data_IF_462805173300
#
_entry.id   IF_462805173300
#
_cell.length_a   1.000
_cell.length_b   1.000
_cell.length_c   1.000
_cell.angle_alpha   90.00
_cell.angle_beta   90.00
_cell.angle_gamma   90.00
#
_symmetry.space_group_name_H-M   'P 1'
#
loop_
_entity.id
_entity.type
_entity.pdbx_description
1 polymer ?
#
# COMPACT_ATOMS: atom_id res chain seq x y z
N UNK A 1 -0.58 8.33 13.95
CA UNK A 1 -0.78 10.03 14.37
C UNK A 1 -0.64 10.37 15.92
N UNK A 2 -0.23 11.25 16.44
CA UNK A 2 -0.13 12.00 17.39
C UNK A 2 -1.53 12.10 17.91
N UNK A 3 -2.39 12.09 19.16
CA UNK A 3 -3.63 12.22 19.59
C UNK A 3 -3.69 13.54 19.52
N UNK A 4 -4.87 14.25 18.81
CA UNK A 4 -4.91 15.78 19.02
C UNK A 4 -6.09 16.48 19.22
N UNK A 5 -6.23 16.87 20.74
CA UNK A 5 -7.16 17.01 21.49
C UNK A 5 -7.47 17.96 21.17
N UNK A 6 -7.66 18.95 19.96
CA UNK A 6 -8.06 20.39 19.56
C UNK A 6 -9.07 19.59 18.25
N UNK A 7 -9.14 18.55 17.59
CA UNK A 7 -9.58 17.80 16.39
C UNK A 7 -11.12 17.72 17.11
N UNK A 8 -11.52 18.35 15.97
CA UNK A 8 -13.21 18.20 15.91
C UNK A 8 -13.92 16.77 15.79
N UNK A 9 -12.72 15.80 15.41
CA UNK A 9 -12.75 14.40 15.55
C UNK A 9 -13.28 13.59 17.02
N UNK A 10 -12.09 13.91 17.62
CA UNK A 10 -11.86 14.13 19.18
C UNK A 10 -13.01 14.19 19.81
N UNK A 11 -13.18 15.45 19.67
CA UNK A 11 -14.43 16.27 20.46
C UNK A 11 -15.45 15.25 20.70
N UNK A 12 -15.92 15.31 19.04
CA UNK A 12 -17.03 14.53 18.87
C UNK A 12 -17.51 13.42 19.45
N UNK A 13 -16.04 12.58 19.36
CA UNK A 13 -16.02 11.20 20.03
C UNK A 13 -15.56 10.89 21.67
N UNK A 14 -15.35 12.08 22.16
CA UNK A 14 -15.39 12.88 23.46
C UNK A 14 -17.28 12.78 24.01
N UNK A 15 -17.71 14.22 23.16
CA UNK A 15 -19.40 14.16 23.67
C UNK A 15 -19.87 12.55 23.38
N UNK A 16 -19.86 11.24 22.35
CA UNK A 16 -20.19 10.19 22.02
C UNK A 16 -19.70 9.41 23.04
N UNK A 17 -19.17 9.69 23.64
CA UNK A 17 -18.46 8.65 25.09
C UNK A 17 -18.76 8.80 26.19
N UNK A 18 -19.68 11.19 26.55
CA UNK A 18 -20.16 10.82 27.44
C UNK A 18 -21.51 10.83 27.45
N UNK A 19 -22.18 11.18 26.66
CA UNK A 19 -23.64 10.73 25.96
C UNK A 19 -23.91 9.36 26.63
N UNK A 20 -22.77 8.60 26.31
CA UNK A 20 -22.83 6.91 26.26
C UNK A 20 -22.59 6.29 27.68
N UNK A 21 -21.81 7.36 28.78
CA UNK A 21 -21.83 6.90 29.91
C UNK A 21 -22.77 7.11 30.99
N UNK A 22 -23.83 8.05 30.64
CA UNK A 22 -25.30 8.51 31.19
C UNK A 22 -26.55 7.29 31.03
N UNK A 23 -25.96 6.53 29.99
CA UNK A 23 -26.98 5.18 29.52
C UNK A 23 -26.40 3.68 30.29
N UNK A 24 -25.17 3.93 30.41
CA UNK A 24 -24.64 2.57 31.01
C UNK A 24 -23.36 2.63 32.01
N UNK A 25 -23.56 1.26 32.53
CA UNK A 25 -22.22 1.31 33.54
C UNK A 25 -21.11 1.51 33.07
N UNK A 26 -20.80 0.30 32.09
CA UNK A 26 -19.77 0.07 31.81
C UNK A 26 -19.44 0.58 30.25
N UNK A 27 -18.33 0.92 29.62
CA UNK A 27 -18.37 1.26 28.08
C UNK A 27 -16.97 1.07 27.33
N UNK A 28 -16.97 0.16 26.45
CA UNK A 28 -15.70 -0.42 25.63
C UNK A 28 -15.75 0.50 24.49
N UNK A 29 -14.66 0.78 23.98
CA UNK A 29 -14.24 1.30 22.69
C UNK A 29 -13.67 -0.16 21.59
N UNK A 30 -14.08 -0.22 20.55
CA UNK A 30 -13.23 -0.31 19.25
C UNK A 30 -12.53 -0.10 18.95
N UNK A 31 -11.34 -0.10 18.75
CA UNK A 31 -10.14 0.34 17.93
C UNK A 31 -9.54 -1.00 16.83
N UNK A 32 -8.82 -0.15 15.74
CA UNK A 32 -8.15 -0.95 14.58
C UNK A 32 -6.76 -0.93 14.81
N UNK A 33 -6.13 -1.68 14.80
CA UNK A 33 -4.57 -2.60 14.71
C UNK A 33 -3.47 -2.69 14.00
N UNK A 34 -4.47 -2.62 12.82
CA UNK A 34 -4.07 -3.16 11.46
C UNK A 34 -3.66 -2.98 9.82
N UNK A 35 -2.96 -3.01 9.73
CA UNK A 35 -3.46 -2.59 7.96
C UNK A 35 -4.26 -3.57 7.12
N UNK A 36 -4.93 -3.11 6.92
CA UNK A 36 -6.33 -4.32 6.34
C UNK A 36 -6.29 -4.48 4.73
N UNK A 37 -5.10 -3.38 4.16
CA UNK A 37 -4.64 -3.81 2.73
C UNK A 37 -3.19 -4.21 2.62
N UNK A 38 -2.62 -4.58 4.16
CA UNK A 38 -1.40 -5.42 3.90
C UNK A 38 -1.21 -5.70 5.27
N UNK A 39 -1.35 -6.66 5.61
CA UNK A 39 -1.07 -7.68 7.01
C UNK A 39 0.33 -7.93 7.10
N UNK A 40 1.22 -8.30 5.95
CA UNK A 40 2.55 -8.65 5.55
C UNK A 40 3.44 -7.97 5.97
N UNK A 41 3.32 -7.05 5.82
CA UNK A 41 4.19 -5.61 6.03
C UNK A 41 3.91 -5.04 7.28
N UNK A 42 5.32 -5.05 8.58
CA UNK A 42 5.36 -4.63 9.65
C UNK A 42 4.16 -3.36 10.02
N UNK A 43 3.41 -2.98 10.60
CA UNK A 43 2.87 -1.89 10.94
C UNK A 43 2.58 -1.31 12.03
N UNK A 44 3.72 0.03 12.17
CA UNK A 44 4.00 0.17 13.38
C UNK A 44 2.58 1.31 14.12
N UNK A 45 2.16 0.41 15.36
CA UNK A 45 0.55 1.28 16.03
C UNK A 45 1.13 0.76 17.41
N UNK A 46 1.59 0.20 18.13
CA UNK A 46 1.98 0.33 19.44
C UNK A 46 2.31 1.45 20.23
N UNK A 47 2.89 2.24 19.62
CA UNK A 47 3.25 3.90 20.51
C UNK A 47 2.13 4.73 20.16
N UNK A 48 1.41 4.17 18.95
CA UNK A 48 -0.08 5.37 18.79
C UNK A 48 -1.36 4.79 20.26
N UNK A 49 -1.26 3.25 20.15
CA UNK A 49 -2.13 3.10 20.92
C UNK A 49 -1.52 3.07 22.36
N UNK A 50 -0.43 2.95 22.84
CA UNK A 50 0.08 3.49 24.40
C UNK A 50 -0.75 5.06 24.24
N UNK A 51 -0.09 5.86 23.40
CA UNK A 51 -0.78 7.65 23.93
C UNK A 51 -2.24 7.65 23.64
N UNK A 52 -3.11 7.10 23.00
CA UNK A 52 -4.37 6.99 23.46
C UNK A 52 -4.72 6.62 24.73
N UNK A 53 -4.55 5.49 25.38
CA UNK A 53 -4.83 4.66 26.79
C UNK A 53 -5.38 5.79 27.48
N UNK A 54 -4.21 6.90 27.93
CA UNK A 54 -4.83 7.83 29.16
C UNK A 54 -5.89 8.78 28.73
N UNK A 55 -6.09 9.03 27.29
CA UNK A 55 -7.62 9.62 26.91
C UNK A 55 -8.72 9.05 26.88
N UNK A 56 -8.59 7.77 26.62
CA UNK A 56 -9.71 6.61 26.34
C UNK A 56 -10.02 6.42 28.19
N UNK A 57 -8.85 6.36 29.06
CA UNK A 57 -9.58 6.04 30.80
C UNK A 57 -10.12 7.55 31.21
N UNK A 58 -9.80 8.84 30.44
CA UNK A 58 -10.39 10.42 31.05
C UNK A 58 -11.73 9.98 30.95
N UNK A 59 -11.98 9.59 29.57
CA UNK A 59 -13.50 9.44 28.96
C UNK A 59 -13.99 7.93 30.53
N UNK A 60 -13.52 7.80 31.22
CA UNK A 60 -14.40 6.38 31.36
C UNK A 60 -14.41 5.16 30.81
N UNK A 61 -13.70 5.08 29.53
CA UNK A 61 -13.97 3.96 28.85
C UNK A 61 -13.49 2.74 29.45
N UNK A 62 -13.73 1.32 29.97
CA UNK A 62 -13.59 0.83 31.06
C UNK A 62 -12.59 -0.58 30.23
N UNK A 63 -12.80 -0.57 29.09
CA UNK A 63 -12.21 -1.46 28.06
C UNK A 63 -11.85 -1.36 26.40
N UNK A 64 -10.87 -2.27 26.06
CA UNK A 64 -10.80 -1.65 24.61
C UNK A 64 -11.05 -3.43 24.18
N UNK A 65 -11.02 -3.26 22.83
CA UNK A 65 -10.83 -4.53 21.88
C UNK A 65 -10.24 -4.39 20.75
N UNK A 66 -9.17 -4.64 20.52
CA UNK A 66 -8.09 -4.09 19.30
C UNK A 66 -8.24 -5.31 18.49
N UNK A 67 -8.97 -4.72 17.10
CA UNK A 67 -8.91 -5.57 16.04
C UNK A 67 -7.90 -5.62 15.56
N UNK A 68 -6.98 -6.60 14.77
CA UNK A 68 -5.87 -7.18 14.01
C UNK A 68 -6.54 -7.48 13.07
N UNK A 69 -5.67 -8.91 12.17
CA UNK A 69 -5.90 -9.29 11.08
C UNK A 69 -7.05 -10.92 11.09
N UNK A 70 -7.51 -10.98 12.36
CA UNK A 70 -8.63 -11.26 12.59
C UNK A 70 -7.84 -13.29 12.55
N UNK A 71 -8.20 -14.22 11.37
CA UNK A 71 -7.42 -15.54 11.11
C UNK A 71 -6.77 -15.41 10.22
N UNK A 72 -6.39 -14.21 9.62
CA UNK A 72 -4.83 -14.11 8.90
C UNK A 72 -3.57 -13.47 9.87
N UNK A 73 -2.49 -14.37 9.57
CA UNK A 73 -0.91 -14.15 10.09
C UNK A 73 -1.21 -12.90 9.33
N UNK A 74 -0.56 -11.84 10.82
CA UNK A 74 0.66 -10.49 10.30
C UNK A 74 1.70 -10.58 11.16
N UNK A 75 2.17 -10.12 10.30
CA UNK A 75 3.66 -9.62 10.78
C UNK A 75 3.56 -9.02 12.37
N UNK A 76 4.78 -10.17 13.09
CA UNK A 76 5.10 -9.73 14.35
C UNK A 76 3.74 -9.24 15.65
N UNK A 77 2.82 -10.16 14.63
CA UNK A 77 1.25 -10.39 15.56
C UNK A 77 1.72 -10.74 17.27
N UNK A 78 2.59 -11.81 17.39
CA UNK A 78 2.80 -12.05 18.54
C UNK A 78 3.24 -11.11 19.88
N UNK A 79 4.44 -10.29 18.98
CA UNK A 79 5.06 -8.95 20.11
C UNK A 79 3.45 -7.80 20.24
N UNK A 80 2.94 -7.95 19.15
CA UNK A 80 1.41 -6.87 19.28
C UNK A 80 0.69 -7.30 20.54
N UNK A 81 0.24 -8.18 19.78
CA UNK A 81 -0.17 -8.96 20.93
C UNK A 81 -0.02 -8.79 22.88
N UNK A 82 1.27 -8.87 22.90
CA UNK A 82 1.87 -9.08 24.13
C UNK A 82 2.25 -7.42 24.53
N UNK A 83 2.32 -6.77 23.90
CA UNK A 83 2.93 -5.57 24.17
C UNK A 83 0.88 -5.11 24.55
N UNK A 84 0.51 -5.14 23.65
CA UNK A 84 -1.21 -4.48 23.86
C UNK A 84 -1.68 -5.20 25.36
N UNK A 85 -1.46 -5.98 26.06
CA UNK A 85 -1.81 -7.27 26.53
C UNK A 85 -1.26 -6.50 28.05
N UNK A 86 0.27 -6.09 27.57
CA UNK A 86 0.83 -5.27 28.87
C UNK A 86 0.48 -3.86 29.18
N UNK A 87 0.03 -2.90 28.22
CA UNK A 87 -0.18 -1.76 28.13
C UNK A 87 -1.92 -1.62 28.72
N UNK A 88 -2.67 -2.27 28.29
CA UNK A 88 -3.85 -2.74 28.77
C UNK A 88 -4.22 -2.84 30.34
N UNK A 89 -3.01 -3.79 31.03
CA UNK A 89 -3.04 -3.89 32.85
C UNK A 89 -2.51 -2.77 32.89
N UNK A 90 -1.19 -1.97 32.14
CA UNK A 90 -0.68 -0.83 33.04
C UNK A 90 -0.07 -0.29 31.63
N UNK A 91 -0.66 0.98 31.54
CA UNK A 91 -0.73 2.12 30.50
C UNK A 91 0.61 2.65 30.48
N UNK A 92 1.76 2.71 31.81
CA UNK A 92 2.48 3.74 32.05
C UNK A 92 3.62 2.83 31.58
N UNK A 93 3.68 1.51 31.24
CA UNK A 93 4.90 0.81 30.33
C UNK A 93 5.47 1.54 28.96
N UNK A 94 6.41 1.00 29.33
CA UNK A 94 7.23 1.49 27.68
C UNK A 94 7.19 0.63 26.70
N UNK A 95 6.82 1.25 25.53
CA UNK A 95 6.78 0.03 24.25
C UNK A 95 7.58 -0.09 24.20
N UNK A 96 9.11 0.42 23.73
CA UNK A 96 10.62 0.05 23.44
C UNK A 96 10.89 -0.90 24.54
N UNK A 97 10.28 -1.14 25.48
CA UNK A 97 11.31 -2.24 26.59
C UNK A 97 10.48 -3.03 26.71
N UNK A 98 8.80 -3.43 26.32
CA UNK A 98 8.16 -4.81 26.23
C UNK A 98 8.17 -5.20 25.17
N UNK A 99 8.64 -4.56 23.76
CA UNK A 99 9.30 -5.21 22.82
C UNK A 99 10.58 -6.00 23.15
N UNK A 100 11.23 -5.27 23.60
CA UNK A 100 12.17 -5.84 23.96
C UNK A 100 12.90 -7.17 24.69
N UNK A 101 12.03 -7.22 25.43
CA UNK A 101 11.41 -8.23 26.63
C UNK A 101 11.18 -9.40 25.90
N UNK A 102 9.97 -9.23 25.23
CA UNK A 102 9.36 -9.94 24.47
C UNK A 102 10.31 -11.22 23.61
N UNK A 103 11.10 -9.93 22.76
CA UNK A 103 11.89 -10.98 21.73
C UNK A 103 13.23 -11.40 22.11
N UNK A 104 13.93 -10.89 23.26
CA UNK A 104 14.70 -11.24 23.51
C UNK A 104 14.74 -12.74 24.67
N UNK A 105 13.28 -12.84 25.48
CA UNK A 105 12.62 -14.31 25.92
C UNK A 105 12.49 -15.45 25.00
N UNK A 106 12.07 -14.99 23.42
CA UNK A 106 11.12 -15.91 22.76
C UNK A 106 11.92 -16.22 21.50
N UNK A 107 13.01 -14.83 21.17
CA UNK A 107 13.86 -14.96 19.74
C UNK A 107 15.44 -14.84 20.48
N UNK A 108 16.32 -15.74 20.47
CA UNK A 108 17.05 -15.50 22.04
C UNK A 108 18.22 -15.23 20.74
N UNK A 109 18.45 -16.07 19.66
CA UNK A 109 19.01 -15.42 18.31
C UNK A 109 19.20 -14.26 17.49
N UNK A 110 17.74 -13.98 17.33
CA UNK A 110 17.43 -12.37 16.31
C UNK A 110 16.71 -12.08 16.91
N UNK A 111 16.26 -11.46 18.60
CA UNK A 111 15.65 -11.26 19.29
C UNK A 111 16.22 -9.56 19.43
N UNK A 112 17.43 -9.34 19.27
CA UNK A 112 17.91 -7.70 19.09
C UNK A 112 17.81 -6.83 17.61
N UNK A 113 17.79 -7.92 16.96
CA UNK A 113 17.75 -7.39 15.14
C UNK A 113 16.21 -6.89 15.06
N UNK A 114 15.88 -8.30 15.67
CA UNK A 114 14.19 -8.00 15.75
C UNK A 114 13.61 -6.58 16.50
N UNK A 115 14.02 -6.55 17.76
CA UNK A 115 13.74 -5.74 18.65
C UNK A 115 14.20 -4.11 17.95
N UNK A 116 15.26 -3.49 17.78
CA UNK A 116 16.02 -2.72 16.63
C UNK A 116 15.02 -2.28 15.26
N UNK A 117 14.85 -3.16 15.14
CA UNK A 117 13.62 -3.00 13.77
C UNK A 117 12.85 -2.63 13.92
N UNK A 118 11.77 -2.97 14.77
CA UNK A 118 10.28 -2.82 15.30
C UNK A 118 10.57 -1.30 16.24
N UNK A 119 11.13 -0.86 17.36
CA UNK A 119 11.75 -0.13 17.51
C UNK A 119 11.75 1.25 16.48
N UNK A 120 12.86 0.89 15.44
CA UNK A 120 13.06 1.98 14.59
C UNK A 120 11.75 2.28 13.70
N UNK A 121 10.56 1.19 13.30
CA UNK A 121 9.51 1.19 12.26
C UNK A 121 8.99 2.43 13.70
N UNK A 122 8.34 2.31 15.06
CA UNK A 122 7.44 2.62 15.71
C UNK A 122 8.12 4.28 16.05
N UNK A 123 9.32 4.42 15.82
CA UNK A 123 9.69 6.11 16.42
C UNK A 123 9.43 6.27 14.75
N UNK A 124 10.12 6.04 13.33
CA UNK A 124 9.76 6.08 12.36
C UNK A 124 8.21 7.29 12.04
N UNK A 125 7.38 6.12 12.31
CA UNK A 125 5.87 6.69 12.44
C UNK A 125 5.44 7.40 13.04
N UNK A 126 5.96 7.43 14.24
CA UNK A 126 6.13 8.93 15.33
C UNK A 126 6.46 9.98 14.74
N UNK A 127 7.65 10.26 14.14
CA UNK A 127 8.11 11.48 13.82
C UNK A 127 7.43 11.84 12.89
N UNK A 128 7.59 11.40 12.21
CA UNK A 128 6.19 11.47 10.44
C UNK A 128 5.02 12.42 10.97
N UNK A 129 4.50 11.96 12.13
CA UNK A 129 3.02 12.07 12.97
C UNK A 129 2.23 12.02 11.35
N UNK A 130 2.21 11.18 10.59
CA UNK A 130 1.57 10.52 9.74
C UNK A 130 -0.03 9.88 10.01
N UNK A 131 -0.83 10.34 9.85
CA UNK A 131 -2.31 9.46 9.63
C UNK A 131 -2.14 7.74 9.69
N UNK A 132 -1.83 6.58 10.50
CA UNK A 132 -1.43 5.56 10.01
C UNK A 132 -2.64 5.15 9.80
N UNK A 133 -4.12 5.42 8.84
CA UNK A 133 -4.63 4.68 8.18
C UNK A 133 -5.41 3.28 8.27
N UNK A 134 -6.17 2.54 8.39
CA UNK A 134 -6.49 1.15 8.61
C UNK A 134 -6.66 0.57 7.14
N UNK A 135 -6.76 1.34 6.27
CA UNK A 135 -6.75 0.79 4.84
C UNK A 135 -5.68 1.91 4.25
N UNK A 136 -4.13 1.75 3.55
CA UNK A 136 -3.53 2.02 3.36
C UNK A 136 -2.27 1.41 2.12
N UNK A 137 -1.95 2.17 1.42
CA UNK A 137 -1.35 1.60 0.26
C UNK A 137 0.04 1.32 0.80
N UNK A 138 0.90 0.81 0.03
CA UNK A 138 2.39 0.79 0.20
C UNK A 138 2.91 1.26 0.30
N UNK A 139 2.54 2.30 -0.57
CA UNK A 139 3.27 3.86 -0.97
C UNK A 139 3.05 4.93 0.50
N UNK A 140 2.06 4.67 1.49
CA UNK A 140 2.31 5.26 2.23
C UNK A 140 3.10 5.00 3.40
N UNK A 141 3.09 3.29 3.59
CA UNK A 141 3.98 3.15 4.41
C UNK A 141 5.87 3.49 3.96
N UNK A 142 5.86 3.71 3.17
CA UNK A 142 7.00 4.45 2.30
C UNK A 142 7.51 5.81 2.39
N UNK A 143 6.41 6.82 2.30
CA UNK A 143 6.34 8.07 2.86
C UNK A 143 6.71 8.08 4.56
N UNK A 144 5.75 7.09 4.92
CA UNK A 144 5.79 7.55 6.68
C UNK A 144 6.81 6.68 7.73
N UNK A 145 6.84 5.53 7.59
CA UNK A 145 7.67 4.63 8.54
C UNK A 145 9.07 3.51 7.88
N UNK A 146 8.38 3.50 6.60
CA UNK A 146 9.44 2.14 6.60
C UNK A 146 10.36 3.09 5.47
N UNK A 147 12.08 3.10 5.88
CA UNK A 147 12.68 2.98 4.72
C UNK A 147 13.56 1.83 4.38
N UNK A 148 13.73 1.97 2.84
CA UNK A 148 14.09 1.21 2.17
C UNK A 148 15.27 -0.07 2.60
N UNK A 149 16.26 0.78 2.64
CA UNK A 149 18.06 0.28 3.07
C UNK A 149 18.14 0.22 4.30
N UNK A 150 17.08 0.19 5.41
CA UNK A 150 17.14 -0.04 6.85
C UNK A 150 16.06 -1.30 6.72
N UNK A 151 15.03 -1.88 6.02
CA UNK A 151 14.57 -2.80 5.70
C UNK A 151 15.83 -3.89 5.14
N UNK A 152 15.70 -3.65 3.97
CA UNK A 152 17.14 -4.50 3.20
C UNK A 152 18.07 -4.82 4.34
N UNK A 153 18.89 -3.99 4.83
CA UNK A 153 20.13 -4.44 5.79
C UNK A 153 19.56 -5.28 6.67
N UNK A 154 18.30 -4.96 7.48
CA UNK A 154 17.29 -5.80 8.63
C UNK A 154 16.93 -6.94 7.73
N UNK A 155 16.84 -7.67 6.67
CA UNK A 155 15.40 -8.70 5.95
C UNK A 155 17.17 -9.81 5.62
N UNK A 156 18.16 -9.03 5.35
CA UNK A 156 19.16 -10.09 4.85
C UNK A 156 20.17 -10.36 6.36
N UNK A 157 20.19 -9.60 7.10
CA UNK A 157 20.65 -9.85 8.63
C UNK A 157 19.80 -11.18 9.39
N UNK A 158 18.41 -10.98 9.11
CA UNK A 158 17.57 -11.76 9.39
C UNK A 158 18.01 -13.07 8.88
N UNK A 159 18.06 -13.19 7.52
CA UNK A 159 18.71 -14.54 6.80
C UNK A 159 19.81 -14.70 7.19
N UNK A 160 20.72 -14.34 7.38
CA UNK A 160 22.08 -14.68 8.36
C UNK A 160 21.48 -15.25 10.00
N UNK A 161 21.36 -14.73 10.65
CA UNK A 161 21.00 -15.27 11.79
C UNK A 161 20.00 -15.85 11.83
N UNK A 162 19.02 -16.09 10.96
CA UNK A 162 18.31 -17.75 11.09
C UNK A 162 19.04 -18.92 11.25
N UNK A 163 19.76 -18.87 10.29
CA UNK A 163 21.01 -20.10 10.46
C UNK A 163 21.20 -20.75 11.52
N UNK A 164 21.04 -19.66 12.63
CA UNK A 164 21.89 -20.18 14.12
C UNK A 164 20.19 -20.71 15.05
N UNK A 165 18.80 -20.32 14.43
CA UNK A 165 18.15 -20.08 15.14
C UNK A 165 17.24 -22.13 14.91
N UNK A 166 16.94 -22.31 16.20
CA UNK A 166 17.04 -23.15 16.28
C UNK A 166 14.96 -23.92 17.08
N UNK A 167 14.80 -24.86 16.92
CA UNK A 167 13.18 -24.77 17.26
C UNK A 167 12.09 -23.66 17.12
N UNK A 168 11.59 -23.93 18.41
CA UNK A 168 10.56 -22.83 17.88
C UNK A 168 10.73 -21.30 17.32
N UNK A 169 12.06 -21.03 17.87
CA UNK A 169 12.84 -19.36 17.27
C UNK A 169 12.40 -19.37 15.40
N UNK A 170 13.33 -21.09 15.11
CA UNK A 170 13.75 -21.19 13.81
C UNK A 170 12.13 -21.11 13.07
N UNK A 171 11.51 -21.80 13.55
CA UNK A 171 9.66 -21.62 12.92
C UNK A 171 8.77 -20.65 12.60
N UNK A 172 9.52 -19.84 14.08
CA UNK A 172 8.46 -18.16 13.59
C UNK A 172 9.49 -17.15 12.55
N UNK A 173 10.69 -17.67 12.75
CA UNK A 173 11.66 -16.58 11.49
C UNK A 173 11.65 -17.63 10.71
N UNK A 174 11.30 -18.53 10.17
CA UNK A 174 10.95 -18.86 8.70
C UNK A 174 9.64 -18.08 7.94
N UNK A 175 8.42 -18.27 9.18
CA UNK A 175 7.26 -17.71 9.16
C UNK A 175 7.23 -15.99 8.53
N UNK A 176 8.13 -15.52 9.54
CA UNK A 176 8.33 -14.11 9.54
C UNK A 176 8.91 -13.90 8.03
N UNK A 177 10.11 -14.52 7.86
CA UNK A 177 10.83 -14.32 6.04
C UNK A 177 9.65 -14.18 4.90
N UNK A 178 8.94 -15.71 5.47
CA UNK A 178 8.52 -15.51 4.29
C UNK A 178 7.10 -14.88 4.28
N UNK A 179 6.37 -14.16 5.25
CA UNK A 179 5.66 -12.55 4.68
C UNK A 179 6.79 -11.88 4.75
N UNK A 180 7.82 -11.53 5.18
CA UNK A 180 8.49 -10.40 4.72
C UNK A 180 9.04 -10.17 3.14
N UNK A 181 8.84 -11.76 2.94
CA UNK A 181 9.17 -11.60 1.13
C UNK A 181 7.81 -10.85 0.17
N UNK A 182 7.22 -11.03 0.79
CA UNK A 182 6.01 -9.67 0.45
C UNK A 182 6.19 -8.13 0.58
N UNK A 183 6.96 -7.94 1.28
CA UNK A 183 7.19 -6.35 1.62
C UNK A 183 8.24 -6.48 0.85
N UNK A 184 9.51 -7.15 0.45
CA UNK A 184 10.93 -7.09 -0.39
C UNK A 184 10.31 -6.77 -2.02
N UNK A 185 9.09 -7.51 -2.01
CA UNK A 185 8.59 -7.51 -3.46
C UNK A 185 7.72 -6.27 -3.89
N UNK A 186 7.35 -5.88 -2.55
CA UNK A 186 6.53 -4.52 -2.79
C UNK A 186 7.16 -2.77 -3.41
N UNK A 187 8.97 -3.15 -2.25
CA UNK A 187 9.46 -2.18 -2.16
C UNK A 187 10.14 -2.34 -3.47
N UNK A 188 10.75 -3.59 -4.18
CA UNK A 188 10.77 -3.85 -5.84
C UNK A 188 10.40 -2.99 -6.46
N UNK A 189 9.04 -3.42 -6.60
CA UNK A 189 8.08 -2.61 -7.42
C UNK A 189 8.01 -1.22 -7.27
N UNK A 190 7.94 -0.42 -6.04
CA UNK A 190 7.84 0.91 -6.15
C UNK A 190 9.44 1.53 -6.68
N UNK A 191 10.53 0.74 -6.25
CA UNK A 191 11.59 1.29 -7.09
C UNK A 191 11.83 1.24 -8.32
N UNK A 192 11.29 -0.32 -8.87
CA UNK A 192 11.08 0.27 -10.45
C UNK A 192 10.53 1.39 -11.05
N UNK A 193 9.50 1.64 -10.56
CA UNK A 193 8.60 2.62 -11.44
C UNK A 193 9.36 4.01 -11.31
N UNK A 194 9.79 4.02 -10.03
CA UNK A 194 10.93 5.61 -9.64
C UNK A 194 12.39 5.64 -10.66
N UNK A 195 13.01 4.26 -11.09
CA UNK A 195 13.76 4.01 -12.21
C UNK A 195 13.18 4.66 -13.56
N UNK A 196 12.29 3.99 -13.97
CA UNK A 196 11.83 4.20 -15.28
C UNK A 196 11.25 6.19 -15.20
N UNK A 197 10.56 6.43 -14.47
CA UNK A 197 10.06 7.88 -14.29
C UNK A 197 10.87 8.70 -14.68
N UNK A 198 12.13 8.35 -13.88
CA UNK A 198 13.25 9.47 -13.53
C UNK A 198 14.83 9.07 -14.49
N UNK A 199 14.07 8.32 -15.90
CA UNK A 199 15.66 7.71 -16.72
C UNK A 199 16.15 9.22 -17.21
N UNK A 200 15.74 9.98 -17.26
CA UNK A 200 16.67 11.53 -17.63
C UNK A 200 17.93 11.92 -16.43
N UNK A 201 17.80 11.40 -15.17
CA UNK A 201 18.20 12.12 -13.85
C UNK A 201 19.52 10.93 -12.91
N UNK A 202 19.43 9.63 -12.89
CA UNK A 202 20.63 8.43 -12.24
C UNK A 202 21.48 8.41 -13.29
N UNK A 203 22.20 7.96 -12.60
CA UNK A 203 23.48 6.87 -12.98
C UNK A 203 23.05 5.69 -12.30
N UNK A 204 23.27 4.39 -12.88
CA UNK A 204 22.83 3.41 -12.38
C UNK A 204 22.91 3.11 -10.87
N UNK A 205 21.78 2.89 -10.45
CA UNK A 205 21.56 2.30 -9.21
C UNK A 205 22.00 0.97 -10.03
N UNK A 206 23.12 0.14 -9.50
CA UNK A 206 23.00 -0.98 -9.11
C UNK A 206 21.55 -1.62 -8.41
N UNK A 207 20.73 -2.03 -9.02
CA UNK A 207 19.03 -2.85 -8.77
C UNK A 207 20.29 -3.93 -7.86
N UNK A 208 20.13 -3.80 -6.87
CA UNK A 208 19.91 -5.20 -6.04
C UNK A 208 18.60 -6.18 -6.61
N UNK A 209 19.23 -6.41 -7.94
CA UNK A 209 18.61 -7.62 -8.85
C UNK A 209 18.62 -8.80 -8.39
N UNK A 210 19.62 -9.18 -7.59
CA UNK A 210 20.06 -10.73 -6.51
C UNK A 210 18.56 -10.58 -5.90
N UNK A 211 17.86 -11.58 -6.69
CA UNK A 211 16.98 -12.55 -6.32
C UNK A 211 15.70 -12.42 -6.19
N UNK A 212 14.75 -11.53 -7.09
CA UNK A 212 13.64 -11.75 -6.99
C UNK A 212 12.80 -12.80 -7.38
N UNK A 213 13.32 -13.89 -8.18
CA UNK A 213 13.23 -15.06 -7.97
C UNK A 213 13.10 -15.98 -6.65
N UNK A 214 14.34 -15.97 -6.41
CA UNK A 214 13.95 -16.11 -5.12
C UNK A 214 13.00 -15.57 -3.55
N UNK A 215 12.60 -14.68 -3.90
CA UNK A 215 11.87 -13.79 -2.79
C UNK A 215 10.49 -14.48 -3.60
N UNK A 216 10.40 -14.47 -4.65
CA UNK A 216 8.72 -15.29 -5.23
C UNK A 216 8.76 -16.64 -4.73
N UNK A 217 10.06 -17.54 -4.46
CA UNK A 217 9.83 -18.91 -4.16
C UNK A 217 10.12 -19.09 -2.64
N UNK A 218 10.76 -17.85 -1.81
CA UNK A 218 10.43 -17.93 -0.40
C UNK A 218 8.60 -17.26 0.08
N UNK A 219 8.12 -16.30 -0.83
CA UNK A 219 6.82 -16.11 -0.62
C UNK A 219 6.01 -17.44 -0.57
N UNK A 220 6.35 -18.27 -1.74
CA UNK A 220 5.28 -19.10 -2.31
C UNK A 220 5.55 -20.67 -0.99
N UNK A 221 6.42 -20.30 -0.12
CA UNK A 221 6.24 -21.37 1.20
C UNK A 221 5.23 -20.96 1.39
N UNK A 222 4.35 -20.07 1.65
CA UNK A 222 2.94 -19.52 2.36
C UNK A 222 2.10 -20.96 2.59
N UNK A 223 2.22 -22.02 1.68
CA UNK A 223 1.43 -22.64 1.74
C UNK A 223 1.41 -24.00 3.12
N UNK A 224 2.52 -23.34 3.63
CA UNK A 224 3.20 -24.37 4.49
C UNK A 224 2.41 -24.07 6.04
N UNK A 225 1.99 -22.97 5.84
CA UNK A 225 1.48 -21.85 6.98
C UNK A 225 -0.28 -21.73 7.02
N UNK A 226 -1.56 -22.40 7.46
CA UNK A 226 -2.66 -22.57 7.62
C UNK A 226 -2.84 -21.33 7.45
N UNK A 227 -2.28 -20.36 8.20
CA UNK A 227 -2.88 -18.42 8.59
C UNK A 227 -2.37 -17.72 7.62
N UNK A 228 -1.45 -18.21 6.69
CA UNK A 228 -0.54 -17.13 6.06
C UNK A 228 -1.11 -17.13 4.46
N UNK A 229 -2.60 -17.23 4.24
CA UNK A 229 -2.30 -17.53 2.84
C UNK A 229 -3.26 -15.86 1.86
N UNK A 230 -3.13 -15.12 3.08
CA UNK A 230 -3.84 -14.35 2.31
C UNK A 230 -2.96 -12.84 3.18
N UNK A 231 -2.42 -11.83 2.03
CA UNK A 231 -2.24 -10.50 2.44
C UNK A 231 -2.36 -9.59 2.96
N UNK A 232 -3.92 -9.40 3.09
CA UNK A 232 -5.37 -8.42 3.01
C UNK A 232 -6.34 -8.92 3.51
N UNK A 233 -7.12 -8.41 3.97
CA UNK A 233 -8.33 -8.28 4.41
C UNK A 233 -9.76 -9.26 3.30
N UNK A 234 -9.55 -8.25 2.38
CA UNK A 234 -10.83 -8.48 1.25
C UNK A 234 -9.83 -9.10 -0.46
N UNK A 235 -10.19 -10.02 -0.87
CA UNK A 235 -9.06 -10.73 -2.14
C UNK A 235 -7.64 -10.92 -2.11
N UNK A 236 -7.31 -11.03 -1.20
CA UNK A 236 -6.02 -10.72 -0.91
C UNK A 236 -4.82 -12.30 -0.99
N UNK A 237 -5.40 -12.63 -1.46
CA UNK A 237 -4.94 -14.23 -1.59
C UNK A 237 -3.21 -14.17 -2.39
N UNK A 238 -2.02 -14.37 -1.49
CA UNK A 238 -1.07 -14.60 -1.71
C UNK A 238 -0.60 -15.13 -3.05
N UNK A 239 -1.53 -16.41 -3.38
CA UNK A 239 -1.40 -17.24 -5.26
C UNK A 239 -1.50 -16.17 -6.19
N UNK A 240 -2.53 -15.50 -5.96
CA UNK A 240 -2.93 -13.99 -6.94
C UNK A 240 -1.79 -13.31 -7.04
N UNK A 241 -1.10 -12.93 -5.85
CA UNK A 241 -0.34 -12.07 -6.12
C UNK A 241 0.79 -12.50 -6.67
N UNK A 242 1.41 -13.83 -6.93
CA UNK A 242 2.13 -14.46 -7.13
C UNK A 242 2.54 -14.50 -8.75
N UNK A 243 1.32 -14.42 -8.85
CA UNK A 243 0.49 -14.85 -10.61
C UNK A 243 0.98 -13.43 -11.11
N UNK A 244 0.25 -12.43 -10.32
CA UNK A 244 0.59 -10.60 -10.86
C UNK A 244 2.01 -11.07 -11.33
N UNK A 245 2.92 -11.04 -10.09
CA UNK A 245 4.12 -10.88 -9.95
C UNK A 245 5.15 -11.13 -11.23
N UNK A 246 4.44 -12.45 -11.77
CA UNK A 246 5.15 -13.36 -12.91
C UNK A 246 4.63 -12.95 -14.38
N UNK A 247 3.05 -12.56 -14.37
CA UNK A 247 2.83 -11.87 -15.34
C UNK A 247 3.19 -10.37 -15.73
N UNK A 248 3.39 -9.76 -14.72
CA UNK A 248 4.54 -8.84 -15.00
C UNK A 248 5.93 -8.40 -15.76
N UNK A 249 6.31 -9.06 -15.38
CA UNK A 249 7.71 -9.43 -16.12
C UNK A 249 7.37 -9.69 -17.40
N UNK A 250 6.62 -10.34 -18.12
CA UNK A 250 6.18 -10.54 -19.53
C UNK A 250 5.48 -9.56 -19.96
N UNK A 251 5.43 -8.41 -19.67
CA UNK A 251 4.20 -7.20 -19.94
C UNK A 251 5.19 -5.95 -19.87
N UNK A 252 5.54 -5.91 -19.00
CA UNK A 252 6.05 -4.37 -18.27
C UNK A 252 7.96 -4.13 -18.50
N UNK A 253 8.02 -2.62 -18.39
CA UNK A 253 8.87 -2.10 -18.76
C UNK A 253 8.63 -1.26 -20.27
N UNK A 254 7.64 -1.15 -20.63
CA UNK A 254 7.56 -0.18 -21.66
C UNK A 254 8.06 0.54 -21.54
N UNK A 255 8.56 1.31 -22.25
CA UNK A 255 8.72 3.18 -22.34
C UNK A 255 7.83 3.75 -23.13
N UNK A 256 7.23 4.95 -21.92
CA UNK A 256 6.48 5.42 -22.31
C UNK A 256 6.86 6.85 -22.96
N UNK A 257 6.21 7.09 -24.39
CA UNK A 257 6.71 8.34 -24.69
C UNK A 257 5.90 9.45 -23.87
N UNK A 258 4.85 9.14 -23.28
CA UNK A 258 3.77 10.37 -22.82
C UNK A 258 4.72 10.41 -21.41
N UNK A 259 5.37 11.42 -21.46
CA UNK A 259 6.30 11.88 -20.19
C UNK A 259 5.85 12.66 -18.82
N UNK A 260 5.52 12.85 -18.07
CA UNK A 260 4.93 13.75 -17.22
C UNK A 260 3.80 14.20 -16.95
N UNK A 261 2.91 13.13 -17.36
CA UNK A 261 1.38 13.10 -17.05
C UNK A 261 1.14 13.73 -16.19
N UNK A 262 0.20 14.93 -15.95
CA UNK A 262 -0.61 15.65 -15.10
C UNK A 262 -1.99 15.19 -14.92
N UNK A 263 -2.63 14.82 -13.83
CA UNK A 263 -4.10 14.68 -14.19
C UNK A 263 -4.86 15.53 -13.04
N UNK A 264 -6.14 16.52 -13.53
CA UNK A 264 -6.95 17.07 -13.01
C UNK A 264 -7.77 16.15 -12.75
N UNK A 265 -8.78 17.01 -11.55
CA UNK A 265 -10.40 17.01 -11.85
C UNK A 265 -10.80 17.89 -12.92
N UNK A 266 -11.83 16.94 -13.39
CA UNK A 266 -12.67 17.89 -13.98
C UNK A 266 -13.78 18.79 -13.81
N UNK A 267 -14.19 18.19 -12.25
CA UNK A 267 -15.18 19.32 -12.17
C UNK A 267 -14.26 20.45 -10.63
N UNK A 268 -13.16 19.50 -9.60
CA UNK A 268 -12.59 20.06 -9.03
C UNK A 268 -11.12 21.26 -8.91
N UNK A 269 -10.93 20.73 -10.48
CA UNK A 269 -9.74 21.86 -10.96
C UNK A 269 -8.53 21.45 -10.02
N UNK A 270 -8.89 20.38 -9.31
CA UNK A 270 -7.63 20.20 -8.18
C UNK A 270 -6.64 19.25 -9.06
N UNK A 271 -5.30 19.45 -8.88
CA UNK A 271 -4.31 18.14 -8.89
C UNK A 271 -4.44 16.90 -8.08
N UNK A 272 -4.43 15.97 -9.21
CA UNK A 272 -4.50 14.66 -8.65
C UNK A 272 -2.98 14.14 -8.04
N UNK A 273 -3.15 13.98 -6.67
CA UNK A 273 -1.80 13.25 -6.07
C UNK A 273 -1.75 11.81 -6.89
N UNK A 274 -0.59 11.49 -6.76
CA UNK A 274 -0.10 10.30 -7.83
C UNK A 274 -0.20 10.22 -9.31
N UNK A 275 -0.32 11.13 -9.95
CA UNK A 275 -0.51 10.94 -11.36
C UNK A 275 0.60 10.95 -12.30
N UNK A 276 1.73 10.46 -11.73
CA UNK A 276 3.08 10.20 -12.06
C UNK A 276 2.65 8.63 -12.44
N UNK A 277 1.65 8.23 -11.67
CA UNK A 277 1.43 6.39 -12.19
C UNK A 277 0.86 6.42 -13.35
N UNK A 278 0.65 7.06 -13.87
CA UNK A 278 -0.16 7.17 -15.37
C UNK A 278 1.03 6.50 -16.58
N UNK A 279 2.59 7.08 -15.91
CA UNK A 279 3.21 7.06 -17.12
C UNK A 279 4.52 6.88 -16.33
N UNK A 280 4.72 5.78 -15.14
CA UNK A 280 5.93 5.07 -14.39
C UNK A 280 6.06 4.09 -15.25
N UNK A 281 5.43 3.58 -16.39
CA UNK A 281 5.96 2.29 -17.23
C UNK A 281 5.66 0.92 -16.68
N UNK A 282 5.06 1.41 -15.62
CA UNK A 282 4.88 0.13 -14.67
C UNK A 282 3.18 -0.41 -14.87
N UNK A 283 2.84 -1.81 -15.12
CA UNK A 283 1.55 -2.11 -15.20
C UNK A 283 1.17 -2.13 -13.65
N UNK A 284 0.25 -1.87 -13.15
CA UNK A 284 -0.52 -2.19 -11.90
C UNK A 284 -1.41 -3.51 -12.22
N UNK A 285 -1.43 -4.22 -11.16
CA UNK A 285 -1.94 -5.73 -10.82
C UNK A 285 -3.08 -6.00 -10.67
N UNK A 286 -3.58 -6.82 -11.44
CA UNK A 286 -5.26 -7.11 -11.82
C UNK A 286 -6.20 -7.57 -10.35
N UNK A 287 -5.13 -8.51 -9.15
CA UNK A 287 -5.53 -8.45 -8.14
C UNK A 287 -5.47 -7.29 -7.06
N UNK A 288 -5.29 -6.16 -7.16
CA UNK A 288 -4.50 -5.18 -5.99
C UNK A 288 -5.00 -3.77 -6.95
N UNK A 289 -6.12 -2.87 -6.39
CA UNK A 289 -6.05 -1.58 -6.70
C UNK A 289 -4.78 -0.45 -6.22
N UNK A 290 -4.29 -1.01 -5.12
CA UNK A 290 -3.29 -0.61 -4.24
C UNK A 290 -2.55 -0.27 -5.14
N UNK A 291 -2.35 -1.42 -6.41
CA UNK A 291 -0.58 -1.59 -6.42
C UNK A 291 -0.93 -1.16 -7.89
N UNK A 292 -0.27 -0.47 -8.03
CA UNK A 292 0.49 0.58 -9.51
C UNK A 292 -1.13 1.00 -10.26
N UNK A 293 -1.95 1.04 -9.84
CA UNK A 293 -3.46 1.87 -10.09
C UNK A 293 -2.87 3.60 -9.85
N UNK A 294 -3.56 4.38 -10.73
CA UNK A 294 -3.86 6.15 -9.96
C UNK A 294 -5.36 5.76 -10.18
N UNK A 295 -5.99 5.73 -9.06
CA UNK A 295 -7.52 5.92 -8.57
C UNK A 295 -8.07 7.27 -8.86
N UNK A 296 -9.40 7.77 -9.19
CA UNK A 296 -10.04 9.16 -9.32
C UNK A 296 -11.76 9.17 -8.75
N UNK A 297 -12.00 9.56 -7.82
CA UNK A 297 -12.97 9.75 -7.59
C UNK A 297 -14.01 11.01 -8.27
N UNK A 298 -13.22 11.03 -9.77
CA UNK A 298 -14.40 12.07 -10.31
C UNK A 298 -13.74 12.04 -11.88
N UNK A 299 -14.47 12.38 -12.82
CA UNK A 299 -13.91 12.65 -14.13
C UNK A 299 -12.68 13.58 -13.93
N UNK A 300 -11.66 13.21 -15.06
CA UNK A 300 -10.11 13.44 -15.08
C UNK A 300 -9.65 13.95 -16.40
N UNK A 301 -8.46 14.95 -16.52
CA UNK A 301 -8.12 15.47 -17.24
C UNK A 301 -6.32 14.94 -17.71
N UNK A 302 -6.03 14.56 -17.96
CA UNK A 302 -4.67 14.39 -18.22
C UNK A 302 -3.95 14.85 -19.01
N UNK A 303 -3.24 15.96 -18.70
CA UNK A 303 -1.96 16.17 -19.64
C UNK A 303 -1.19 16.22 -20.09
N UNK A 304 -0.22 16.18 -21.12
CA UNK A 304 1.00 15.46 -21.12
C UNK A 304 1.82 15.82 -22.94
N UNK A 305 3.10 16.41 -22.83
CA UNK A 305 3.50 16.81 -23.35
C UNK A 305 4.81 15.65 -24.38
N UNK A 306 4.11 15.45 -25.97
CA UNK A 306 4.96 14.37 -26.47
C UNK A 306 6.38 15.15 -27.39
N UNK A 307 7.64 14.30 -26.83
CA UNK A 307 8.58 15.17 -27.89
C UNK A 307 8.46 13.83 -29.05
N UNK A 308 7.73 14.35 -30.41
CA UNK A 308 8.15 13.59 -30.90
C UNK A 308 8.69 14.12 -32.58
N UNK A 309 10.10 13.47 -32.36
CA UNK A 309 11.18 13.93 -33.34
C UNK A 309 10.92 13.84 -34.94
N UNK A 310 10.20 12.83 -35.19
CA UNK A 310 9.68 11.98 -36.56
C UNK A 310 8.19 12.02 -37.24
N UNK A 311 7.70 13.02 -36.45
CA UNK A 311 5.56 12.24 -36.88
C UNK A 311 5.32 11.11 -37.30
N UNK A 312 5.81 10.03 -36.74
CA UNK A 312 5.13 8.86 -36.53
C UNK A 312 3.47 8.34 -35.79
N UNK A 313 3.04 7.82 -36.47
CA UNK A 313 1.83 6.92 -35.62
C UNK A 313 2.82 5.99 -34.44
N UNK A 314 1.79 6.50 -33.74
CA UNK A 314 2.22 5.64 -31.78
C UNK A 314 0.81 4.89 -31.88
N UNK A 315 1.50 3.79 -30.93
CA UNK A 315 0.35 3.15 -30.23
C UNK A 315 -0.08 3.77 -28.80
N UNK A 316 -1.18 4.40 -28.75
CA UNK A 316 -1.57 4.61 -27.55
C UNK A 316 -2.21 3.13 -26.87
N UNK A 317 -1.88 2.90 -25.43
CA UNK A 317 -2.46 1.88 -24.29
C UNK A 317 -3.38 2.76 -23.42
N UNK A 318 -4.36 2.58 -23.12
CA UNK A 318 -4.88 2.46 -21.98
C UNK A 318 -5.33 1.09 -21.42
N UNK A 319 -5.02 1.09 -19.61
CA UNK A 319 -5.36 0.14 -18.80
C UNK A 319 -6.82 0.75 -18.04
N UNK A 320 -7.55 0.04 -17.77
CA UNK A 320 -8.27 0.50 -16.24
C UNK A 320 -8.88 -0.45 -15.94
N UNK A 321 -8.57 -1.07 -14.32
CA UNK A 321 -8.86 -1.68 -13.53
C UNK A 321 -10.20 -2.05 -13.13
N UNK A 322 -10.96 -3.32 -13.39
CA UNK A 322 -12.62 -3.63 -13.64
C UNK A 322 -12.73 -3.66 -12.03
N UNK A 323 -12.84 -3.64 -11.01
CA UNK A 323 -13.47 -4.32 -9.67
C UNK A 323 -14.49 -3.58 -9.27
N UNK A 324 -16.18 -4.25 -9.20
CA UNK A 324 -17.05 -3.80 -8.64
C UNK A 324 -17.33 -3.34 -7.92
N UNK A 325 -17.09 -4.45 -6.84
CA UNK A 325 -16.73 -4.47 -5.01
C UNK A 325 -16.42 -2.75 -4.63
N UNK A 326 -14.81 -2.53 -5.53
CA UNK A 326 -14.39 -1.05 -5.18
C UNK A 326 -15.28 0.23 -6.17
N UNK A 327 -16.46 -0.12 -6.95
CA UNK A 327 -16.84 1.03 -7.70
C UNK A 327 -16.16 1.00 -9.00
N UNK A 328 -14.78 0.24 -9.52
CA UNK A 328 -14.41 0.49 -10.17
C UNK A 328 -14.54 -0.27 -12.03
N UNK A 329 -14.97 0.56 -12.60
CA UNK A 329 -15.83 0.26 -14.40
C UNK A 329 -14.92 0.53 -15.27
N UNK A 330 -15.49 0.12 -16.32
CA UNK A 330 -15.27 0.66 -17.64
C UNK A 330 -15.47 2.41 -17.71
N UNK A 331 -14.75 2.70 -18.23
CA UNK A 331 -14.94 4.31 -18.03
C UNK A 331 -15.75 4.14 -19.18
N UNK A 332 -17.11 5.55 -18.82
CA UNK A 332 -18.20 5.72 -19.81
C UNK A 332 -17.45 6.01 -21.19
N UNK A 333 -16.60 7.03 -20.94
CA UNK A 333 -15.87 7.14 -22.63
C UNK A 333 -14.29 7.78 -22.06
N UNK A 334 -13.51 7.93 -23.07
CA UNK A 334 -12.22 8.53 -23.13
C UNK A 334 -12.26 9.34 -24.34
N UNK A 335 -11.90 10.89 -24.32
CA UNK A 335 -11.49 11.82 -25.25
C UNK A 335 -9.93 11.88 -26.04
N UNK A 336 -9.61 11.44 -26.62
CA UNK A 336 -8.61 11.82 -27.13
C UNK A 336 -8.68 13.16 -27.67
N UNK A 337 -7.38 14.56 -27.38
CA UNK A 337 -6.96 15.98 -27.92
C UNK A 337 -5.68 15.75 -28.31
N UNK A 338 -5.19 16.35 -29.53
CA UNK A 338 -4.23 17.18 -30.12
C UNK A 338 -4.06 18.54 -30.44
N UNK A 339 -3.48 19.21 -29.65
CA UNK A 339 -3.47 20.67 -29.60
C UNK A 339 -4.52 21.10 -29.62
N UNK A 340 -5.21 21.03 -28.52
CA UNK A 340 -6.91 21.81 -27.94
C UNK A 340 -7.94 21.28 -28.85
N UNK A 341 -7.58 20.62 -30.63
CA UNK A 341 -8.35 19.79 -31.20
C UNK A 341 -8.78 18.31 -30.59
N UNK A 342 -9.99 18.17 -30.38
CA UNK A 342 -10.66 16.75 -30.12
C UNK A 342 -10.40 16.10 -31.68
N UNK A 343 -9.72 14.96 -31.60
CA UNK A 343 -9.44 14.30 -32.72
C UNK A 343 -9.81 12.70 -32.31
N UNK A 344 -10.67 12.14 -31.46
CA UNK A 344 -11.36 10.95 -31.09
C UNK A 344 -12.40 10.92 -29.82
N UNK A 345 -13.47 9.71 -29.98
CA UNK A 345 -13.68 9.40 -28.52
C UNK A 345 -13.85 7.99 -28.74
N UNK A 346 -13.83 7.42 -27.70
CA UNK A 346 -13.92 6.19 -27.36
C UNK A 346 -14.67 6.15 -26.26
N UNK A 347 -15.78 4.92 -26.75
CA UNK A 347 -16.69 4.38 -25.72
C UNK A 347 -16.76 3.13 -24.93
N UNK A 348 -16.98 2.51 -23.82
CA UNK A 348 -16.68 1.27 -23.48
C UNK A 348 -16.67 0.34 -24.00
N UNK A 349 -17.21 0.30 -25.24
CA UNK A 349 -17.24 -0.59 -26.19
C UNK A 349 -16.12 -0.58 -26.80
N UNK A 350 -15.46 0.16 -27.06
CA UNK A 350 -13.66 0.02 -27.69
C UNK A 350 -12.78 -0.60 -26.42
N UNK A 351 -13.28 -0.85 -25.46
CA UNK A 351 -12.46 -1.46 -24.75
C UNK A 351 -12.32 -3.19 -24.82
N UNK A 352 -11.28 -3.85 -24.70
CA UNK A 352 -11.25 -5.29 -24.15
C UNK A 352 -11.17 -5.78 -22.84
N UNK A 353 -12.12 -6.07 -22.24
CA UNK A 353 -12.26 -6.76 -20.94
C UNK A 353 -10.72 -7.85 -20.87
N UNK A 354 -9.42 -8.23 -20.01
CA UNK A 354 -8.95 -9.18 -20.27
C UNK A 354 -8.64 -9.09 -18.26
N UNK A 355 -9.13 -10.51 -17.96
CA UNK A 355 -9.04 -10.79 -16.54
C UNK A 355 -9.11 -9.60 -15.57
N UNK A 356 -10.19 -9.04 -15.61
CA UNK A 356 -10.18 -7.62 -14.80
C UNK A 356 -9.83 -7.02 -15.05
N UNK A 357 -9.04 -6.00 -16.37
CA UNK A 357 -8.84 -4.83 -16.86
C UNK A 357 -9.25 -4.70 -18.34
N UNK A 358 -9.73 -3.68 -18.26
CA UNK A 358 -10.57 -2.78 -19.60
C UNK A 358 -8.88 -2.43 -20.39
N UNK A 359 -8.70 -2.86 -21.80
CA UNK A 359 -7.60 -2.16 -22.25
C UNK A 359 -8.15 -1.20 -23.49
N UNK A 360 -7.67 -0.30 -23.65
CA UNK A 360 -7.64 0.60 -24.70
C UNK A 360 -6.74 0.50 -25.61
N UNK A 361 -6.73 -0.07 -26.55
CA UNK A 361 -5.37 0.13 -27.24
C UNK A 361 -5.49 1.09 -28.89
N UNK A 362 -5.00 1.80 -29.38
CA UNK A 362 -5.19 2.77 -30.29
C UNK A 362 -3.90 3.65 -31.31
N UNK A 363 -4.07 3.22 -32.93
CA UNK A 363 -2.98 3.80 -33.04
C UNK A 363 -3.53 5.27 -33.39
N UNK A 364 -2.82 6.39 -32.91
CA UNK A 364 -2.99 7.94 -32.96
C UNK A 364 -2.17 8.32 -34.02
N UNK A 365 -2.30 8.93 -35.30
CA UNK A 365 -0.99 9.99 -35.47
C UNK A 365 -0.69 11.15 -34.75
N UNK A 366 0.75 11.36 -34.72
CA UNK A 366 0.79 12.52 -33.75
C UNK A 366 1.92 13.38 -34.66
N UNK A 367 1.66 14.73 -34.93
CA UNK A 367 2.69 15.63 -35.66
C UNK A 367 3.77 15.46 -34.48
N UNK A 368 4.77 16.47 -35.28
CA UNK A 368 6.03 16.33 -34.49
C UNK A 368 5.60 18.29 -33.36
N UNK A 369 6.54 17.60 -31.97
CA UNK A 369 6.34 18.54 -31.01
C UNK A 369 4.20 18.89 -30.51
N UNK A 370 3.80 18.00 -30.31
CA UNK A 370 1.97 18.01 -30.16
C UNK A 370 2.10 17.66 -28.73
N UNK A 371 0.98 18.82 -27.92
CA UNK A 371 0.47 19.08 -26.72
C UNK A 371 -0.80 17.65 -26.90
N UNK A 372 -0.83 16.74 -25.98
CA UNK A 372 -2.35 15.74 -26.27
C UNK A 372 -2.76 15.38 -24.59
N UNK A 373 -3.81 15.94 -24.69
CA UNK A 373 -4.84 15.58 -23.62
C UNK A 373 -5.89 14.65 -23.88
N UNK A 374 -5.85 14.11 -22.45
CA UNK A 374 -7.01 12.76 -22.45
C UNK A 374 -8.07 13.60 -21.46
N UNK A 375 -8.94 13.12 -21.45
CA UNK A 375 -10.69 13.29 -20.58
C UNK A 375 -10.99 12.43 -20.78
N UNK A 376 -10.69 11.80 -19.25
CA UNK A 376 -11.52 10.49 -18.85
C UNK A 376 -12.50 10.65 -18.05
N UNK A 377 -14.02 9.97 -18.32
CA UNK A 377 -14.73 10.16 -17.98
C UNK A 377 -15.71 8.99 -17.04
N UNK A 378 -15.96 8.77 -15.91
CA UNK A 378 -16.20 7.82 -15.23
C UNK A 378 -17.37 6.83 -15.93
N UNK A 379 -17.90 5.83 -15.34
CA UNK A 379 -18.88 4.90 -15.35
C UNK A 379 -20.19 5.65 -14.77
N UNK A 380 -21.16 5.91 -15.64
CA UNK A 380 -22.39 6.22 -14.99
C UNK A 380 -23.26 5.05 -14.37
N UNK A 381 -23.19 3.81 -14.87
CA UNK A 381 -24.11 2.72 -14.55
C UNK A 381 -24.07 2.72 -12.84
N UNK A 382 -22.93 3.21 -12.10
CA UNK A 382 -23.06 2.95 -10.69
C UNK A 382 -22.85 4.79 -10.08
N UNK A 383 -23.65 5.25 -8.80
CA UNK A 383 -23.28 6.51 -8.09
C UNK A 383 -22.07 5.93 -7.54
N UNK A 384 -21.14 7.16 -7.70
CA UNK A 384 -19.67 7.40 -7.06
C UNK A 384 -18.94 6.20 -7.43
N UNK A 385 -18.81 6.09 -8.82
CA UNK A 385 -17.76 5.06 -9.66
C UNK A 385 -16.58 5.72 -9.25
N UNK A 386 -15.42 4.77 -9.47
CA UNK A 386 -13.95 4.98 -9.61
C UNK A 386 -13.59 5.08 -10.77
N UNK A 387 -12.44 5.94 -11.47
CA UNK A 387 -11.25 6.02 -12.54
C UNK A 387 -10.27 5.30 -12.23
#
# INVERSE_FOLDING_TARGET
AVLDLNSIAVSSFSILANNWKTKVRHLYSWDYVSNFDDYLTPFPVMERVKKQLPFFNSLGIDGLFLNGSGYDYSSFEDVKTYVFAALMIDPSLEVPQLITNYLQRFYPNTGKLLSNYLIGLERSALKRNHPTDVYSSFREALRTYIDQEEFFHFYEKLIQLNKFTVGNERERIDKLLTALAYTKLQIQYASAGRILGDMKRMPQLETNSDNKEETLDRLSAYTTYADLKNYKEEDGAIHRYIQDWKAFEENSFKQNDFAQAQATGLISKQSCEDSYLLTDGLDGFASDFNQGWFLAGEDIVVDGIFHNESGRTKRFTLRCLVNANHRMLVPDHVEFFCNSRKVATYTADDFELQSGVAVLEREVELEKNVTVQLRIYKSKDIKKSVI
#
